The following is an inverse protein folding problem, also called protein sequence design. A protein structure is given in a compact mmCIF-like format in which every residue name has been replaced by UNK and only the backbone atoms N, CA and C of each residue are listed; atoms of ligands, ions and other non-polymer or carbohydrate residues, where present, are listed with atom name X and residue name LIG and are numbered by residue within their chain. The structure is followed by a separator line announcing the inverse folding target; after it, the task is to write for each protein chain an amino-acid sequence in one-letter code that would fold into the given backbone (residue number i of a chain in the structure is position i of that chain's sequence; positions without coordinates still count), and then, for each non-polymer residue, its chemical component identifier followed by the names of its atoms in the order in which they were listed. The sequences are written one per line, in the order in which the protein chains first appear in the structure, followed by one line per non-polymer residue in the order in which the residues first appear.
data_IF_950199263993
#
_entry.id   IF_950199263993
#
_cell.length_a   1.000
_cell.length_b   1.000
_cell.length_c   1.000
_cell.angle_alpha   90.00
_cell.angle_beta   90.00
_cell.angle_gamma   90.00
#
_symmetry.space_group_name_H-M   'P 1'
#
loop_
_entity.id
_entity.type
_entity.pdbx_description
1 polymer ?
#
# COMPACT_ATOMS: atom_id res chain seq x y z
N UNK A 1 -57.87 2.21 50.16
CA UNK A 1 -59.40 1.96 49.78
C UNK A 1 -59.80 2.74 48.58
N UNK A 2 -60.25 1.86 47.59
CA UNK A 2 -61.21 2.08 46.46
C UNK A 2 -61.27 3.15 45.62
N UNK A 3 -61.07 3.28 44.58
CA UNK A 3 -61.83 2.38 43.60
C UNK A 3 -61.69 3.43 41.73
N UNK A 4 -60.96 2.56 41.25
CA UNK A 4 -61.66 2.28 39.68
C UNK A 4 -61.88 3.24 38.30
N UNK A 5 -61.01 3.09 37.25
CA UNK A 5 -61.14 3.62 35.94
C UNK A 5 -61.93 4.74 35.40
N UNK A 6 -61.29 5.42 34.60
CA UNK A 6 -61.81 5.29 32.72
C UNK A 6 -60.40 4.90 31.65
N UNK A 7 -60.64 4.05 31.14
CA UNK A 7 -60.22 4.22 29.42
C UNK A 7 -59.70 5.30 28.81
N UNK A 8 -58.66 5.47 28.35
CA UNK A 8 -58.49 5.64 27.05
C UNK A 8 -57.46 5.10 25.76
N UNK A 9 -56.98 4.62 24.85
CA UNK A 9 -56.89 5.53 23.78
C UNK A 9 -54.96 4.75 23.49
N UNK A 10 -54.73 3.57 23.02
CA UNK A 10 -53.67 2.97 22.51
C UNK A 10 -53.36 4.22 21.21
N UNK A 11 -52.09 3.97 21.58
CA UNK A 11 -51.49 4.66 20.37
C UNK A 11 -50.03 4.47 19.99
N UNK A 12 -49.24 3.01 19.74
CA UNK A 12 -48.50 2.40 18.88
C UNK A 12 -48.08 3.32 17.78
N UNK A 13 -47.48 4.10 18.21
CA UNK A 13 -46.17 4.47 17.08
C UNK A 13 -45.13 3.24 16.68
N UNK A 14 -45.80 2.79 15.92
CA UNK A 14 -44.77 2.02 15.27
C UNK A 14 -43.79 2.57 13.94
N UNK A 15 -42.74 3.23 14.79
CA UNK A 15 -41.25 3.69 14.25
C UNK A 15 -40.52 2.45 13.56
N UNK A 16 -41.10 2.67 12.24
CA UNK A 16 -40.45 1.44 11.06
C UNK A 16 -39.25 1.50 10.98
N UNK A 17 -38.07 1.11 11.01
CA UNK A 17 -37.06 1.28 10.97
C UNK A 17 -36.68 1.21 9.90
N UNK A 18 -37.13 2.40 8.73
CA UNK A 18 -36.25 2.11 7.45
C UNK A 18 -35.06 2.65 7.76
N UNK A 19 -34.08 0.76 7.44
CA UNK A 19 -32.48 0.82 7.29
C UNK A 19 -32.24 1.35 5.84
N UNK A 20 -31.99 2.40 5.50
CA UNK A 20 -31.23 3.36 4.08
C UNK A 20 -30.18 2.54 4.17
N UNK A 21 -30.02 1.68 3.24
CA UNK A 21 -29.09 0.93 2.52
C UNK A 21 -28.59 1.54 1.43
N UNK A 22 -27.49 2.54 1.77
CA UNK A 22 -27.18 3.65 1.00
C UNK A 22 -25.83 2.83 0.58
N UNK A 23 -25.47 1.56 0.16
CA UNK A 23 -24.95 0.76 -0.55
C UNK A 23 -25.38 0.25 -1.99
N UNK A 24 -24.84 0.93 -2.90
CA UNK A 24 -25.31 0.28 -4.55
C UNK A 24 -24.23 -1.15 -4.56
N UNK A 25 -25.26 -1.94 -4.92
CA UNK A 25 -24.35 -3.60 -5.55
C UNK A 25 -23.56 -2.59 -6.47
N UNK A 26 -21.84 -3.42 -5.63
CA UNK A 26 -20.98 -3.52 -5.90
C UNK A 26 -20.93 -3.86 -7.52
N UNK A 27 -20.00 -2.93 -8.50
CA UNK A 27 -19.64 -3.43 -9.86
C UNK A 27 -19.00 -4.98 -10.39
N UNK A 28 -19.26 -5.33 -9.41
CA UNK A 28 -18.83 -6.64 -9.60
C UNK A 28 -19.57 -7.65 -8.91
N UNK A 29 -20.98 -7.56 -8.82
CA UNK A 29 -21.64 -7.99 -8.32
C UNK A 29 -22.92 -7.86 -9.60
N UNK A 30 -22.47 -7.19 -10.63
CA UNK A 30 -23.22 -6.69 -11.68
C UNK A 30 -23.38 -7.89 -12.75
N UNK A 31 -24.55 -8.19 -13.86
CA UNK A 31 -24.25 -8.76 -14.66
C UNK A 31 -23.27 -8.32 -15.92
N UNK A 32 -22.41 -9.06 -16.75
CA UNK A 32 -22.20 -10.58 -17.06
C UNK A 32 -21.76 -11.66 -15.99
N UNK A 33 -20.79 -11.21 -14.90
CA UNK A 33 -19.70 -11.01 -13.68
C UNK A 33 -20.68 -12.29 -12.56
N UNK A 34 -21.43 -11.39 -12.02
CA UNK A 34 -21.81 -12.09 -10.82
C UNK A 34 -21.40 -12.14 -9.77
N UNK A 35 -20.00 -12.14 -9.41
CA UNK A 35 -18.87 -12.68 -8.84
C UNK A 35 -19.54 -13.66 -7.27
N UNK A 36 -21.03 -13.14 -6.97
CA UNK A 36 -20.98 -13.82 -5.53
C UNK A 36 -22.59 -15.20 -6.11
N UNK A 37 -22.75 -15.36 -7.44
CA UNK A 37 -23.56 -16.16 -7.88
C UNK A 37 -22.62 -17.72 -8.46
N UNK A 38 -21.28 -17.63 -8.32
CA UNK A 38 -20.61 -18.95 -8.39
C UNK A 38 -20.32 -19.31 -7.18
N UNK A 39 -20.24 -21.16 -7.11
CA UNK A 39 -19.80 -21.48 -5.93
C UNK A 39 -18.39 -21.84 -6.27
N UNK A 40 -17.75 -21.20 -5.22
CA UNK A 40 -15.76 -21.04 -5.23
C UNK A 40 -15.40 -22.47 -5.06
N UNK A 41 -14.45 -23.02 -6.08
CA UNK A 41 -14.42 -24.56 -5.93
C UNK A 41 -12.25 -24.73 -5.30
N UNK A 42 -12.03 -23.93 -4.76
CA UNK A 42 -10.56 -23.11 -4.73
C UNK A 42 -10.05 -23.51 -2.45
N UNK A 43 -9.59 -23.78 -2.44
CA UNK A 43 -8.48 -23.59 -1.28
C UNK A 43 -8.76 -22.69 0.00
N UNK A 44 -9.24 -21.77 -0.57
CA UNK A 44 -9.99 -20.94 0.67
C UNK A 44 -11.20 -21.52 0.74
N UNK A 45 -12.00 -21.77 0.11
CA UNK A 45 -13.38 -22.19 -0.05
C UNK A 45 -13.50 -23.87 0.70
N UNK A 46 -12.35 -24.35 0.52
CA UNK A 46 -12.32 -25.91 1.42
C UNK A 46 -12.10 -25.74 2.84
N UNK A 47 -11.06 -24.54 3.12
CA UNK A 47 -10.33 -23.92 4.68
C UNK A 47 -11.84 -23.75 5.01
N UNK A 48 -12.77 -22.59 4.49
CA UNK A 48 -14.11 -21.97 4.87
C UNK A 48 -15.01 -23.49 5.35
N UNK A 49 -14.98 -24.17 4.82
CA UNK A 49 -15.59 -25.50 5.12
C UNK A 49 -15.65 -26.10 6.33
N UNK A 50 -14.00 -26.13 6.20
CA UNK A 50 -13.32 -26.79 7.47
C UNK A 50 -13.63 -25.89 8.86
N UNK A 51 -13.69 -24.60 8.51
CA UNK A 51 -14.22 -24.01 9.78
C UNK A 51 -15.43 -23.92 10.15
N UNK A 52 -16.36 -23.74 8.99
CA UNK A 52 -17.70 -24.05 9.43
C UNK A 52 -18.16 -25.16 10.11
N UNK A 53 -17.76 -26.34 9.58
CA UNK A 53 -17.30 -27.52 10.05
C UNK A 53 -17.04 -27.87 12.04
N UNK A 54 -16.28 -26.68 11.73
CA UNK A 54 -15.36 -26.76 13.40
C UNK A 54 -14.13 -27.89 13.49
N UNK A 55 -13.83 -27.81 12.24
CA UNK A 55 -12.27 -28.63 11.90
C UNK A 55 -11.21 -28.01 12.22
N UNK A 56 -11.63 -26.24 12.39
CA UNK A 56 -10.65 -25.92 12.20
C UNK A 56 -11.17 -24.05 13.17
N UNK A 57 -10.34 -24.12 13.95
CA UNK A 57 -10.51 -22.91 15.12
C UNK A 57 -9.72 -21.73 14.94
N UNK A 58 -10.01 -20.51 14.32
CA UNK A 58 -8.99 -19.16 14.43
C UNK A 58 -9.21 -18.81 15.41
N UNK A 59 -8.31 -18.56 16.88
CA UNK A 59 -8.86 -18.42 18.27
C UNK A 59 -7.11 -17.47 18.58
N UNK A 60 -7.64 -16.60 19.16
CA UNK A 60 -6.21 -15.86 20.04
C UNK A 60 -5.90 -14.42 18.59
N UNK A 61 -4.66 -14.14 18.91
CA UNK A 61 -4.39 -12.62 18.64
C UNK A 61 -4.40 -12.87 17.25
N UNK A 62 -4.90 -11.58 16.48
CA UNK A 62 -4.67 -11.55 14.83
C UNK A 62 -3.58 -11.91 14.53
N UNK A 63 -2.39 -11.50 14.72
CA UNK A 63 -1.11 -12.51 14.56
C UNK A 63 -1.24 -14.11 14.82
N UNK A 64 -1.72 -14.73 15.21
CA UNK A 64 -1.81 -16.02 15.91
C UNK A 64 -2.91 -16.58 14.48
N UNK A 65 -3.74 -15.87 14.58
CA UNK A 65 -4.98 -16.48 13.11
C UNK A 65 -4.21 -16.49 11.94
N UNK A 66 -3.40 -15.13 11.35
CA UNK A 66 -3.08 -15.22 10.39
C UNK A 66 -1.94 -16.36 10.24
N UNK A 67 -1.00 -16.61 11.49
CA UNK A 67 -0.43 -17.69 11.04
C UNK A 67 -0.93 -19.24 10.54
N UNK A 68 -1.91 -19.24 11.08
CA UNK A 68 -2.45 -20.47 11.29
C UNK A 68 -3.08 -20.47 9.86
N UNK A 69 -4.00 -19.12 9.14
CA UNK A 69 -4.09 -19.18 7.88
C UNK A 69 -3.31 -19.92 6.39
N UNK A 70 -1.87 -19.07 7.17
CA UNK A 70 -0.81 -18.99 5.83
C UNK A 70 -0.23 -20.59 6.32
N UNK A 71 -0.47 -21.33 7.10
CA UNK A 71 -0.24 -22.75 7.37
C UNK A 71 -1.15 -23.49 6.86
N UNK A 72 -2.65 -23.19 6.66
CA UNK A 72 -3.25 -24.16 6.21
C UNK A 72 -3.55 -23.64 4.96
N UNK A 73 -3.04 -23.11 4.38
CA UNK A 73 -3.38 -22.66 3.09
C UNK A 73 -1.60 -22.78 1.99
N UNK A 74 -0.57 -23.79 2.67
CA UNK A 74 0.62 -23.95 2.98
C UNK A 74 1.35 -22.12 1.55
N UNK A 75 0.90 -21.50 2.22
CA UNK A 75 1.42 -20.46 1.99
C UNK A 75 3.23 -19.84 2.75
N UNK A 76 3.98 -19.94 2.35
CA UNK A 76 5.64 -19.58 3.49
C UNK A 76 5.60 -18.30 3.90
N UNK A 77 5.25 -18.13 5.49
CA UNK A 77 5.47 -16.76 5.73
C UNK A 77 6.34 -16.25 5.30
N UNK A 78 7.47 -16.18 5.09
CA UNK A 78 8.49 -15.60 4.14
C UNK A 78 8.33 -15.08 3.14
N UNK A 79 6.84 -15.65 2.19
CA UNK A 79 6.14 -15.36 0.80
C UNK A 79 5.69 -13.47 1.02
N UNK A 80 5.70 -13.10 2.53
CA UNK A 80 4.47 -12.30 2.46
C UNK A 80 4.93 -10.77 2.99
N UNK A 81 6.32 -10.58 3.19
CA UNK A 81 7.02 -9.44 3.50
C UNK A 81 7.22 -8.36 2.01
N UNK A 82 7.06 -8.74 0.85
CA UNK A 82 7.03 -8.10 -0.04
C UNK A 82 5.89 -7.49 -0.81
N UNK A 83 4.64 -8.42 -1.06
CA UNK A 83 3.36 -8.15 -1.77
C UNK A 83 2.88 -7.14 -1.27
N UNK A 84 3.10 -6.03 0.27
CA UNK A 84 2.70 -4.53 0.63
C UNK A 84 3.25 -3.36 -0.22
N UNK A 85 3.81 -3.48 -0.82
CA UNK A 85 4.63 -2.65 -1.68
C UNK A 85 4.35 -2.49 -2.93
N UNK A 86 4.04 -3.71 -3.73
CA UNK A 86 3.32 -3.67 -5.02
C UNK A 86 2.10 -3.60 -5.11
N UNK A 87 1.08 -3.71 -4.53
CA UNK A 87 -0.38 -3.27 -3.86
C UNK A 87 -0.20 -1.78 -3.67
N UNK A 88 0.86 -1.61 -3.21
CA UNK A 88 0.76 0.15 -2.70
C UNK A 88 0.67 0.96 -4.59
N UNK A 89 1.81 0.52 -5.20
CA UNK A 89 2.37 1.23 -6.13
C UNK A 89 0.94 1.17 -7.33
N UNK A 90 0.55 -0.16 -7.51
CA UNK A 90 -0.33 -0.46 -8.15
C UNK A 90 -1.77 0.95 -7.74
N UNK A 91 -2.17 0.55 -6.33
CA UNK A 91 -3.10 1.43 -6.29
C UNK A 91 -2.54 2.98 -6.63
N UNK A 92 -1.93 3.52 -6.12
CA UNK A 92 -1.57 4.59 -6.30
C UNK A 92 -2.16 5.15 -7.94
N UNK A 93 -0.89 4.21 -8.61
CA UNK A 93 -1.14 3.84 -10.19
C UNK A 93 -2.46 4.53 -10.62
N UNK A 94 -3.91 3.37 -10.59
CA UNK A 94 -4.82 3.56 -10.54
C UNK A 94 -5.40 4.52 -10.09
N UNK A 95 -5.83 4.74 -8.82
CA UNK A 95 -5.89 6.13 -8.46
C UNK A 95 -5.54 7.68 -9.13
N UNK A 96 -4.79 7.97 -9.19
CA UNK A 96 -4.20 8.85 -9.85
C UNK A 96 -4.35 8.95 -11.29
N UNK A 97 -4.66 8.00 -12.31
CA UNK A 97 -4.77 7.60 -14.10
C UNK A 97 -6.70 8.06 -13.51
N UNK A 98 -6.99 7.58 -12.67
CA UNK A 98 -8.43 8.12 -12.73
C UNK A 98 -9.04 9.44 -12.47
N UNK A 99 -7.81 9.96 -11.54
CA UNK A 99 -8.29 11.45 -11.04
C UNK A 99 -7.58 12.49 -12.53
N UNK A 100 -6.39 11.86 -13.54
CA UNK A 100 -6.07 12.42 -14.33
C UNK A 100 -7.72 12.88 -15.73
N UNK A 101 -7.79 11.20 -15.68
CA UNK A 101 -8.78 11.26 -16.72
C UNK A 101 -10.41 11.83 -16.08
N UNK A 102 -10.75 12.11 -15.03
CA UNK A 102 -11.83 12.98 -14.04
C UNK A 102 -11.16 14.42 -14.49
N UNK A 103 -9.97 14.87 -14.01
CA UNK A 103 -9.61 15.80 -14.46
C UNK A 103 -9.68 16.70 -15.98
N UNK A 104 -9.06 15.58 -16.72
CA UNK A 104 -9.32 16.58 -18.05
C UNK A 104 -10.89 16.21 -18.80
N UNK A 105 -11.77 15.83 -18.28
CA UNK A 105 -13.28 15.45 -18.49
C UNK A 105 -13.25 17.01 -18.05
N UNK A 106 -13.54 17.44 -16.84
CA UNK A 106 -13.57 18.61 -16.38
C UNK A 106 -13.26 19.67 -17.75
N UNK A 107 -11.88 19.70 -17.43
CA UNK A 107 -11.41 20.44 -18.19
C UNK A 107 -11.70 20.81 -19.78
N UNK A 108 -12.57 20.05 -20.42
CA UNK A 108 -12.76 20.00 -21.64
C UNK A 108 -14.18 20.26 -21.55
N UNK A 109 -14.85 19.94 -20.27
CA UNK A 109 -16.60 20.87 -20.07
C UNK A 109 -16.31 22.15 -19.82
N UNK A 110 -15.44 22.23 -18.96
CA UNK A 110 -15.05 24.08 -18.55
C UNK A 110 -14.16 24.89 -19.83
N UNK A 111 -13.86 24.32 -20.66
CA UNK A 111 -13.17 24.79 -21.54
C UNK A 111 -12.01 25.22 -21.26
N UNK A 112 -11.50 24.83 -20.09
CA UNK A 112 -10.10 24.90 -19.99
C UNK A 112 -8.73 24.45 -20.81
N UNK A 113 -7.87 25.07 -20.20
CA UNK A 113 -6.45 23.86 -21.18
C UNK A 113 -6.74 22.71 -20.30
N UNK A 114 -6.23 21.34 -21.04
CA UNK A 114 -5.89 19.91 -20.82
C UNK A 114 -4.50 20.22 -20.36
N UNK A 115 -4.73 19.62 -19.34
CA UNK A 115 -3.29 19.34 -18.73
C UNK A 115 -3.30 18.11 -17.78
N UNK A 116 -2.07 17.41 -17.88
CA UNK A 116 -2.04 16.38 -16.79
C UNK A 116 -0.89 16.82 -15.37
N UNK A 117 -0.41 17.91 -15.36
CA UNK A 117 -0.38 18.39 -14.09
C UNK A 117 -1.98 18.48 -12.85
N UNK A 118 -1.68 17.98 -11.52
CA UNK A 118 -2.76 18.60 -10.80
C UNK A 118 -3.42 19.59 -10.76
N UNK A 119 -4.13 20.08 -11.17
CA UNK A 119 -5.12 21.20 -11.24
C UNK A 119 -6.41 21.90 -9.74
N UNK A 120 -6.99 20.99 -9.94
CA UNK A 120 -8.02 21.04 -8.37
C UNK A 120 -7.80 20.56 -7.59
N UNK A 121 -8.55 21.01 -6.66
CA UNK A 121 -8.19 20.39 -5.13
C UNK A 121 -8.28 19.19 -4.41
N UNK A 122 -9.21 18.76 -5.23
CA UNK A 122 -9.55 16.73 -5.43
C UNK A 122 -8.64 15.83 -5.74
N UNK A 123 -7.79 16.43 -6.94
CA UNK A 123 -6.98 15.90 -7.72
C UNK A 123 -5.53 16.23 -7.05
N UNK A 124 -5.46 17.14 -6.39
CA UNK A 124 -3.93 17.78 -5.72
C UNK A 124 -3.84 16.63 -4.39
N UNK A 125 -5.22 16.59 -3.97
CA UNK A 125 -5.21 15.73 -2.43
C UNK A 125 -4.67 14.40 -2.70
N UNK A 126 -5.72 13.91 -3.67
CA UNK A 126 -5.16 12.17 -4.07
C UNK A 126 -3.82 12.15 -4.68
N UNK A 127 -3.00 12.81 -5.31
CA UNK A 127 -2.05 13.04 -5.65
C UNK A 127 -0.95 12.84 -4.47
N UNK A 128 -1.45 14.13 -3.25
CA UNK A 128 0.13 14.37 -2.75
C UNK A 128 -0.06 13.04 -0.93
N UNK A 129 -1.49 12.43 -1.44
CA UNK A 129 -1.81 11.15 -0.47
C UNK A 129 -1.49 9.91 -0.50
N UNK A 130 -1.31 9.75 -2.34
CA UNK A 130 -0.69 8.61 -3.35
C UNK A 130 0.74 8.86 -2.69
N UNK A 131 1.71 9.44 -3.07
CA UNK A 131 2.81 10.24 -2.71
C UNK A 131 3.78 9.63 -1.76
N UNK A 132 3.13 10.24 -0.36
CA UNK A 132 2.76 9.88 0.99
C UNK A 132 3.03 8.06 0.89
N UNK A 133 1.88 7.89 0.75
CA UNK A 133 1.81 6.05 0.96
C UNK A 133 2.79 5.31 0.24
N UNK A 134 2.82 6.01 -0.96
CA UNK A 134 4.20 4.92 -1.78
C UNK A 134 5.37 5.10 -1.05
N UNK A 135 5.78 6.55 -0.92
CA UNK A 135 7.17 6.96 0.06
C UNK A 135 7.25 5.95 1.52
N UNK A 136 6.07 5.87 2.21
CA UNK A 136 6.03 5.43 3.47
C UNK A 136 6.72 3.50 3.22
N UNK A 137 6.03 3.18 2.05
CA UNK A 137 6.60 1.74 1.67
C UNK A 137 7.29 1.87 0.78
N UNK A 138 7.97 2.65 0.11
CA UNK A 138 9.57 2.79 -0.27
C UNK A 138 10.84 2.84 0.66
N UNK A 139 10.20 3.64 2.03
CA UNK A 139 11.09 3.85 2.68
C UNK A 139 10.67 3.37 4.23
N UNK A 140 10.15 1.87 4.02
CA UNK A 140 10.11 0.92 4.94
C UNK A 140 9.33 1.28 6.32
N UNK A 141 8.95 2.29 6.25
CA UNK A 141 7.86 3.16 7.51
C UNK A 141 6.84 2.03 8.32
N UNK A 142 7.20 1.65 9.51
CA UNK A 142 6.52 0.67 10.16
C UNK A 142 6.20 -0.74 9.85
N UNK A 143 7.91 -0.87 9.23
CA UNK A 143 8.43 -2.22 8.84
C UNK A 143 8.52 -2.90 10.79
N UNK A 144 7.45 -3.98 10.51
CA UNK A 144 7.81 -4.94 11.77
C UNK A 144 9.16 -5.32 12.39
N UNK A 145 9.14 -5.16 13.52
CA UNK A 145 10.74 -5.81 13.90
C UNK A 145 11.06 -7.43 13.52
N UNK A 146 12.20 -7.66 13.06
CA UNK A 146 12.46 -9.21 12.76
C UNK A 146 12.45 -10.18 13.91
N UNK A 147 12.40 -11.08 14.18
CA UNK A 147 12.54 -11.97 15.23
C UNK A 147 14.33 -12.63 15.46
N UNK A 148 14.73 -12.56 16.86
CA UNK A 148 16.44 -13.00 16.58
C UNK A 148 15.95 -14.20 16.10
N UNK A 149 17.60 -14.40 15.38
CA UNK A 149 18.14 -15.69 14.47
C UNK A 149 17.58 -15.39 12.96
N UNK A 150 17.05 -14.84 12.36
CA UNK A 150 16.58 -14.51 11.29
C UNK A 150 17.74 -14.76 10.66
N UNK A 151 17.85 -15.92 10.09
CA UNK A 151 18.50 -16.31 8.80
C UNK A 151 17.81 -16.46 7.46
N UNK A 152 18.29 -15.53 6.14
CA UNK A 152 17.90 -15.79 4.68
C UNK A 152 18.77 -16.93 4.55
N UNK A 153 18.26 -18.33 3.72
CA UNK A 153 19.04 -19.02 2.96
C UNK A 153 19.85 -18.51 1.98
N UNK A 154 20.80 -19.21 1.56
CA UNK A 154 22.35 -18.99 0.93
C UNK A 154 22.32 -18.64 -0.04
N UNK A 155 21.14 -19.73 -1.13
CA UNK A 155 21.19 -19.79 -2.46
C UNK A 155 19.81 -18.20 -2.59
N UNK A 156 18.84 -18.42 -1.80
CA UNK A 156 18.21 -17.01 -1.89
C UNK A 156 19.28 -15.70 -2.01
N UNK A 157 19.78 -15.78 -1.11
CA UNK A 157 20.39 -14.30 -0.60
C UNK A 157 21.90 -14.01 -1.78
N UNK A 158 22.11 -15.31 -2.64
CA UNK A 158 23.25 -14.87 -3.45
C UNK A 158 22.41 -14.66 -4.89
N UNK A 159 20.97 -15.48 -5.18
CA UNK A 159 20.30 -15.08 -6.54
C UNK A 159 19.35 -13.47 -6.18
N UNK A 160 18.90 -13.69 -4.88
CA UNK A 160 18.49 -12.02 -4.98
C UNK A 160 19.27 -10.78 -4.74
N UNK A 161 21.07 -11.29 -4.32
CA UNK A 161 22.07 -10.18 -4.84
C UNK A 161 22.71 -10.09 -5.89
N UNK A 162 22.17 -10.79 -7.05
CA UNK A 162 22.97 -11.07 -8.01
C UNK A 162 22.50 -9.96 -8.94
N UNK A 163 21.92 -9.23 -9.29
CA UNK A 163 21.62 -8.41 -10.27
C UNK A 163 20.93 -7.16 -9.50
N UNK A 164 21.80 -6.92 -8.19
CA UNK A 164 21.40 -5.28 -7.48
C UNK A 164 22.48 -4.21 -8.14
N UNK A 165 21.88 -3.13 -8.55
CA UNK A 165 22.62 -1.95 -9.00
C UNK A 165 23.12 -1.25 -7.72
N UNK A 166 23.88 -1.18 -7.61
CA UNK A 166 25.44 -1.50 -6.58
C UNK A 166 25.98 0.59 -6.78
N UNK A 167 26.37 1.10 -5.58
CA UNK A 167 26.86 2.21 -5.50
C UNK A 167 28.56 1.94 -6.04
N UNK A 168 29.04 3.04 -6.28
CA UNK A 168 30.85 3.44 -6.18
C UNK A 168 31.06 2.40 -4.96
N UNK A 169 30.60 2.59 -3.46
CA UNK A 169 30.88 2.56 -2.44
C UNK A 169 30.43 0.81 -2.41
N UNK A 170 29.75 0.66 -3.40
CA UNK A 170 30.04 -1.09 -3.65
C UNK A 170 28.33 -1.31 -2.35
N UNK A 171 27.41 -0.39 -1.88
CA UNK A 171 26.41 -0.43 -0.97
C UNK A 171 25.05 -0.37 -2.19
N UNK A 172 23.96 -1.38 -2.32
CA UNK A 172 22.93 -1.41 -2.68
C UNK A 172 21.48 -1.89 -2.05
N UNK A 173 20.34 -1.57 -2.76
CA UNK A 173 18.75 -1.63 -1.93
C UNK A 173 18.64 -2.52 -1.68
N UNK A 174 19.58 -3.77 -2.14
CA UNK A 174 19.08 -5.39 -2.01
C UNK A 174 20.10 -6.02 -0.99
N UNK A 175 21.09 -5.25 -0.73
CA UNK A 175 21.63 -6.03 0.68
C UNK A 175 20.72 -5.76 1.70
N UNK A 176 20.99 -6.67 2.32
CA UNK A 176 20.08 -7.78 3.44
C UNK A 176 21.09 -7.65 4.98
N UNK A 177 20.29 -7.17 5.84
CA UNK A 177 20.82 -7.22 7.23
C UNK A 177 20.22 -8.48 8.09
N UNK A 178 19.19 -8.58 7.85
CA UNK A 178 18.16 -9.50 8.58
C UNK A 178 18.45 -9.86 10.17
N UNK A 179 18.61 -8.75 11.65
CA UNK A 179 18.81 -8.60 12.37
C UNK A 179 17.86 -7.78 12.79
N UNK A 180 17.27 -6.71 12.95
CA UNK A 180 16.42 -5.51 13.30
C UNK A 180 15.60 -5.37 12.36
N UNK A 181 16.14 -5.56 10.80
CA UNK A 181 15.65 -5.08 10.15
C UNK A 181 16.02 -5.75 8.73
N UNK A 182 15.11 -5.90 7.66
CA UNK A 182 15.06 -7.05 6.58
C UNK A 182 15.98 -6.40 5.35
N UNK A 183 16.10 -5.08 5.62
CA UNK A 183 16.88 -4.19 4.55
C UNK A 183 18.57 -3.63 5.26
N UNK A 184 19.57 -3.58 5.17
CA UNK A 184 20.78 -2.89 5.27
C UNK A 184 20.85 -1.72 4.75
N UNK A 185 19.81 -0.81 4.12
CA UNK A 185 19.17 0.22 3.18
C UNK A 185 17.99 0.45 3.24
N UNK A 186 17.35 0.83 4.58
CA UNK A 186 15.90 1.33 4.20
C UNK A 186 14.80 1.89 3.18
N UNK A 187 15.29 1.40 2.41
CA UNK A 187 14.67 1.88 0.71
C UNK A 187 14.38 0.80 -0.23
N UNK A 188 13.34 0.52 -0.16
CA UNK A 188 12.96 -0.90 -1.38
C UNK A 188 13.40 -0.79 -2.12
N UNK A 189 13.96 -2.01 -2.94
CA UNK A 189 14.31 -2.32 -4.34
C UNK A 189 13.29 -1.90 -5.30
N UNK A 190 11.82 -1.98 -4.99
CA UNK A 190 11.07 -1.48 -6.25
C UNK A 190 11.01 -0.43 -6.92
N UNK A 191 11.89 0.15 -5.88
CA UNK A 191 11.89 1.71 -6.80
C UNK A 191 12.43 1.33 -8.36
N UNK A 192 13.20 0.13 -8.48
CA UNK A 192 13.73 -0.11 -9.85
C UNK A 192 12.92 -1.16 -10.49
N UNK A 193 11.60 -1.32 -9.90
CA UNK A 193 10.42 -2.06 -10.75
C UNK A 193 10.22 -1.45 -11.88
N UNK A 194 9.20 -2.32 -13.10
CA UNK A 194 8.67 -1.78 -13.85
C UNK A 194 7.27 -0.99 -13.49
N UNK A 195 6.69 -1.86 -12.03
CA UNK A 195 5.27 -1.18 -11.04
C UNK A 195 5.89 0.60 -11.36
N UNK A 196 7.05 0.78 -10.76
CA UNK A 196 7.61 2.19 -10.54
C UNK A 196 7.54 2.96 -11.25
N UNK A 197 8.36 2.46 -12.78
CA UNK A 197 8.84 3.18 -13.70
C UNK A 197 8.07 3.48 -14.40
N UNK A 198 6.43 2.71 -14.61
CA UNK A 198 5.07 2.72 -15.19
C UNK A 198 4.00 3.35 -14.37
N UNK A 199 4.65 4.29 -13.11
CA UNK A 199 3.47 5.39 -12.81
C UNK A 199 3.67 6.52 -13.53
N UNK A 200 2.43 7.24 -13.20
CA UNK A 200 1.72 8.25 -13.70
C UNK A 200 2.93 9.15 -14.00
N UNK A 201 3.43 10.11 -14.70
CA UNK A 201 4.70 10.83 -15.23
C UNK A 201 4.25 12.10 -13.47
N UNK A 202 2.87 12.71 -13.38
CA UNK A 202 3.16 13.99 -12.37
C UNK A 202 3.30 12.89 -10.80
N UNK A 203 3.25 11.60 -11.14
CA UNK A 203 3.30 11.04 -9.50
C UNK A 203 4.48 11.09 -9.07
N UNK A 204 5.10 10.12 -10.26
CA UNK A 204 6.40 9.88 -10.38
C UNK A 204 7.44 10.95 -10.26
N UNK A 205 7.34 11.58 -10.74
CA UNK A 205 7.98 12.87 -10.32
C UNK A 205 7.64 13.92 -9.23
N UNK A 206 6.73 13.59 -8.28
CA UNK A 206 6.51 14.22 -7.00
C UNK A 206 7.18 13.13 -5.95
N UNK A 207 6.37 11.95 -6.39
CA UNK A 207 7.70 10.72 -5.77
C UNK A 207 9.22 11.25 -5.66
N UNK A 208 9.29 11.01 -6.92
CA UNK A 208 11.55 11.12 -6.91
C UNK A 208 11.35 12.84 -6.16
N UNK A 209 10.71 13.73 -6.43
CA UNK A 209 10.81 15.14 -6.23
C UNK A 209 11.49 14.97 -4.13
N UNK A 210 10.28 14.67 -3.43
CA UNK A 210 10.13 14.21 -2.06
C UNK A 210 10.83 13.37 -1.50
N UNK A 211 11.00 12.25 -2.10
CA UNK A 211 12.01 11.33 -1.62
C UNK A 211 13.54 11.93 -1.85
N UNK A 212 13.93 12.34 -2.44
CA UNK A 212 15.04 13.47 -2.28
C UNK A 212 15.31 14.58 -1.44
N UNK A 213 13.63 15.50 -1.18
CA UNK A 213 14.16 16.19 0.21
C UNK A 213 13.67 15.11 1.07
N UNK A 214 13.14 14.28 1.68
CA UNK A 214 13.53 13.67 2.63
C UNK A 214 15.00 12.79 3.17
N UNK A 215 15.17 12.17 1.80
CA UNK A 215 16.82 11.72 1.92
C UNK A 215 17.81 12.91 1.85
N UNK A 216 17.97 14.33 1.53
CA UNK A 216 18.32 15.32 1.90
C UNK A 216 18.59 16.11 3.02
N UNK A 217 17.60 15.53 4.29
CA UNK A 217 17.15 16.48 5.22
C UNK A 217 16.47 17.62 4.86
N UNK A 218 15.49 17.50 3.81
CA UNK A 218 14.98 19.33 3.78
C UNK A 218 13.84 19.31 4.12
N UNK A 219 13.31 18.06 4.87
CA UNK A 219 12.24 17.80 5.22
C UNK A 219 12.20 17.90 6.56
N UNK A 220 11.15 19.39 7.17
CA UNK A 220 10.99 19.60 8.22
C UNK A 220 10.18 18.38 9.18
N UNK A 221 9.30 17.60 8.39
CA UNK A 221 8.54 16.78 9.22
C UNK A 221 9.56 15.41 10.24
N UNK A 222 8.99 14.87 11.27
CA UNK A 222 9.28 13.72 11.91
C UNK A 222 8.98 12.02 11.34
N UNK A 223 7.92 12.30 10.44
CA UNK A 223 7.45 10.87 9.25
C UNK A 223 8.70 9.99 9.01
N UNK A 224 9.93 10.66 8.89
CA UNK A 224 11.12 9.55 8.18
C UNK A 224 12.51 9.97 8.77
N UNK A 225 12.06 10.41 10.50
CA UNK A 225 13.10 10.58 11.54
C UNK A 225 13.93 9.12 11.90
N UNK A 226 13.11 7.86 11.93
CA UNK A 226 13.90 6.60 12.08
C UNK A 226 14.83 6.28 11.24
N UNK A 227 14.83 6.62 10.05
CA UNK A 227 16.33 6.77 9.42
C UNK A 227 17.09 7.95 9.94
N UNK A 228 18.51 7.24 9.77
CA UNK A 228 19.53 8.19 10.48
C UNK A 228 20.14 8.88 9.04
N UNK A 229 21.07 10.24 9.49
CA UNK A 229 21.22 10.65 8.75
C UNK A 229 22.71 10.20 7.87
N UNK A 230 23.33 9.53 8.63
CA UNK A 230 24.25 7.90 7.35
C UNK A 230 23.18 7.22 6.52
N UNK A 231 22.45 6.83 6.70
CA UNK A 231 22.03 5.80 6.25
C UNK A 231 21.15 6.62 4.72
N UNK A 232 20.50 7.88 5.31
CA UNK A 232 19.79 8.72 4.40
C UNK A 232 20.53 9.06 3.26
N UNK A 233 21.78 9.24 3.73
CA UNK A 233 22.85 9.60 2.68
C UNK A 233 23.58 8.53 1.85
N UNK A 234 23.82 7.51 2.48
CA UNK A 234 23.73 6.38 1.61
C UNK A 234 22.83 5.91 0.74
N UNK A 235 21.45 5.96 1.04
CA UNK A 235 20.41 5.65 -0.16
C UNK A 235 20.68 6.79 -1.13
N UNK A 236 20.45 7.86 -0.67
CA UNK A 236 20.91 8.89 -1.50
C UNK A 236 21.56 8.70 -3.08
N UNK A 237 22.58 8.16 -2.34
CA UNK A 237 24.28 8.41 -3.07
C UNK A 237 23.79 6.62 -3.91
N UNK A 238 23.23 5.77 -3.57
CA UNK A 238 23.17 4.43 -4.36
C UNK A 238 21.85 5.43 -5.15
N UNK A 239 21.05 5.89 -5.01
CA UNK A 239 19.52 5.72 -5.88
C UNK A 239 20.43 6.83 -7.15
N UNK A 240 20.95 7.95 -6.71
CA UNK A 240 21.77 8.79 -7.48
C UNK A 240 22.86 8.56 -8.50
N UNK A 241 23.76 7.37 -8.53
CA UNK A 241 24.52 6.68 -9.22
C UNK A 241 23.56 5.33 -10.11
N UNK A 242 22.75 4.83 -9.13
CA UNK A 242 21.89 3.76 -9.95
C UNK A 242 20.99 3.77 -10.78
N UNK A 243 20.10 4.58 -10.23
CA UNK A 243 18.45 4.68 -10.76
C UNK A 243 18.53 6.05 -11.85
N UNK A 244 18.37 5.59 -13.06
CA UNK A 244 18.33 6.24 -14.59
C UNK A 244 17.52 7.80 -14.18
N UNK A 245 16.40 7.61 -14.14
CA UNK A 245 15.27 8.83 -14.01
C UNK A 245 15.94 9.50 -12.82
N UNK A 246 16.27 9.29 -11.10
CA UNK A 246 16.93 10.10 -10.45
C UNK A 246 18.00 10.86 -10.44
N UNK A 247 19.13 9.60 -11.22
CA UNK A 247 20.17 10.71 -11.54
C UNK A 247 19.93 11.83 -12.89
N UNK A 248 19.00 11.82 -13.55
CA UNK A 248 18.59 12.96 -14.39
C UNK A 248 18.17 14.11 -13.16
N UNK A 249 17.54 13.54 -12.94
CA UNK A 249 16.14 15.08 -12.31
C UNK A 249 16.81 15.50 -11.16
N UNK A 250 17.42 14.47 -9.90
CA UNK A 250 18.16 15.36 -9.01
C UNK A 250 19.78 15.53 -9.23
N UNK A 251 20.25 15.36 -10.78
CA UNK A 251 21.25 16.30 -11.45
C UNK A 251 20.85 18.20 -11.73
N UNK A 252 19.53 17.72 -12.50
CA UNK A 252 18.86 19.47 -12.79
C UNK A 252 18.42 20.38 -11.43
N UNK A 253 18.77 19.71 -10.32
CA UNK A 253 17.90 20.35 -9.19
C UNK A 253 19.65 20.84 -8.48
N UNK A 254 19.51 21.84 -9.13
CA UNK A 254 21.06 23.15 -8.48
C UNK A 254 20.54 23.69 -7.01
N UNK A 255 21.66 23.37 -5.96
CA UNK A 255 21.34 23.34 -4.40
C UNK A 255 20.69 25.16 -4.64
#
# INVERSE_FOLDING_TARGET
MNHRHLLRLVGCLVFGATGAQAQGVPDYERPPVNYSATTPHDAVAELGQRIAAGQLQLSGTARHMLRTLLRELNVPVESQIMVFSKTSLTRAAFDCRKMLVYQRALQTDLKETVTDEPTYDSVKSVFAHAVEDVLDRLLCRGEAPLPDGATGGEAFRRVFAQDAPRSRAGHALKDLRLRDHVFANRCSYLIYSDSFRRLPEPLKARIIARLGDVLRGRDAGDRYSYIGKEEKQRIYDILRETHPEIKLRWAGSKT
#
